data_IF_730008509686
#
_entry.id   IF_730008509686
#
_cell.length_a   1.000
_cell.length_b   1.000
_cell.length_c   1.000
_cell.angle_alpha   90.00
_cell.angle_beta   90.00
_cell.angle_gamma   90.00
#
_symmetry.space_group_name_H-M   'P 1'
#
loop_
_entity.id
_entity.type
_entity.pdbx_description
1 polymer ?
#
# COMPACT_ATOMS: atom_id res chain seq x y z
N UNK A 1 -30.64 50.60 9.46
CA UNK A 1 -30.51 49.83 10.35
C UNK A 1 -30.22 48.75 9.55
N UNK A 2 -28.55 48.67 9.04
CA UNK A 2 -27.89 47.05 9.21
C UNK A 2 -27.15 46.32 9.70
N UNK A 3 -27.85 45.42 10.47
CA UNK A 3 -27.80 44.35 11.13
C UNK A 3 -26.09 43.83 11.36
N UNK A 4 -25.38 44.06 12.40
CA UNK A 4 -23.56 44.01 12.54
C UNK A 4 -23.71 42.75 12.00
N UNK A 5 -24.72 41.62 11.29
CA UNK A 5 -23.77 40.48 10.94
C UNK A 5 -23.73 40.71 9.05
N UNK A 6 -24.22 41.60 8.67
CA UNK A 6 -23.63 41.84 7.48
C UNK A 6 -22.23 42.44 6.91
N UNK A 7 -21.35 43.50 8.20
CA UNK A 7 -20.16 43.32 8.25
C UNK A 7 -19.29 42.73 8.44
N UNK A 8 -19.63 41.52 8.97
CA UNK A 8 -18.98 40.02 9.46
C UNK A 8 -18.63 39.09 8.32
N UNK A 9 -19.72 38.97 7.54
CA UNK A 9 -18.98 38.42 6.28
C UNK A 9 -18.88 39.05 5.11
N UNK A 10 -18.48 40.78 5.22
CA UNK A 10 -17.50 41.01 4.14
C UNK A 10 -16.10 41.04 4.58
N UNK A 11 -15.91 40.97 5.74
CA UNK A 11 -14.42 40.98 6.14
C UNK A 11 -14.13 39.66 6.33
N UNK A 12 -14.82 38.73 6.12
CA UNK A 12 -14.29 37.23 5.78
C UNK A 12 -14.16 37.05 4.41
N UNK A 13 -15.04 37.70 3.59
CA UNK A 13 -14.83 37.40 2.00
C UNK A 13 -13.35 38.15 1.44
N UNK A 14 -13.19 39.60 2.09
CA UNK A 14 -11.79 40.19 1.96
C UNK A 14 -10.91 39.52 2.25
N UNK A 15 -10.73 38.73 3.22
CA UNK A 15 -9.55 38.08 3.26
C UNK A 15 -9.07 37.09 2.49
N UNK A 16 -10.48 36.60 1.90
CA UNK A 16 -10.08 35.03 1.06
C UNK A 16 -9.73 35.68 -0.42
N UNK A 17 -9.12 36.78 -0.94
CA UNK A 17 -9.13 37.27 -2.12
C UNK A 17 -7.56 37.72 -2.67
N UNK A 18 -6.99 37.91 -1.35
CA UNK A 18 -5.18 38.52 -1.41
C UNK A 18 -4.17 37.40 -0.95
N UNK A 19 -2.96 37.68 -2.24
CA UNK A 19 -1.80 36.78 -1.88
C UNK A 19 -2.18 35.30 -1.99
N UNK A 20 -2.43 34.64 -3.33
CA UNK A 20 -1.37 34.09 -3.50
C UNK A 20 0.06 34.17 -3.94
N UNK A 21 1.00 33.38 -3.66
CA UNK A 21 2.15 33.74 -3.52
C UNK A 21 3.26 34.06 -1.94
N UNK A 22 3.97 33.27 -1.78
CA UNK A 22 5.12 33.22 -0.48
C UNK A 22 4.22 33.15 0.78
N UNK A 23 4.14 31.61 1.17
CA UNK A 23 4.29 31.03 2.85
C UNK A 23 4.76 29.66 2.11
N UNK A 24 5.70 29.50 1.27
CA UNK A 24 6.28 27.96 1.55
C UNK A 24 7.53 27.95 2.68
N UNK A 25 7.49 26.90 3.53
CA UNK A 25 8.93 26.69 4.39
C UNK A 25 8.91 27.05 5.79
N UNK A 26 9.08 26.54 6.50
CA UNK A 26 9.21 26.74 8.51
C UNK A 26 8.48 26.71 8.84
N UNK A 27 7.12 26.74 9.12
CA UNK A 27 6.06 27.22 10.50
C UNK A 27 5.24 25.90 10.40
N UNK A 28 5.46 24.74 10.50
CA UNK A 28 4.45 23.57 10.62
C UNK A 28 4.27 23.49 12.15
N UNK A 29 4.87 23.78 13.13
CA UNK A 29 4.66 22.92 14.77
C UNK A 29 3.18 24.00 15.13
N UNK A 30 3.40 25.46 15.00
CA UNK A 30 2.65 26.31 16.10
C UNK A 30 1.11 26.31 15.21
N UNK A 31 0.85 25.72 14.01
CA UNK A 31 -0.10 25.69 13.46
C UNK A 31 -1.16 24.74 13.66
N UNK A 32 -0.28 23.68 14.35
CA UNK A 32 -1.43 22.11 14.83
C UNK A 32 -2.14 22.60 16.21
N UNK A 33 -1.38 23.85 16.82
CA UNK A 33 -2.38 23.95 18.29
C UNK A 33 -3.86 25.06 18.48
N UNK A 34 -3.25 25.71 16.87
CA UNK A 34 -4.64 26.51 16.71
C UNK A 34 -6.03 26.03 15.66
N UNK A 35 -5.87 24.56 15.24
CA UNK A 35 -6.91 24.27 14.39
C UNK A 35 -7.73 23.10 15.32
N UNK A 36 -6.57 23.04 16.30
CA UNK A 36 -7.93 21.66 17.37
C UNK A 36 -9.29 21.80 18.13
N UNK A 37 -9.21 23.58 18.06
CA UNK A 37 -10.46 24.63 18.84
C UNK A 37 -11.50 24.53 17.89
N UNK A 38 -11.53 24.63 16.18
CA UNK A 38 -12.46 24.71 15.64
C UNK A 38 -13.05 24.09 14.47
N UNK A 39 -12.66 22.39 14.32
CA UNK A 39 -13.02 21.72 13.49
C UNK A 39 -13.21 20.69 14.09
N UNK A 40 -14.27 19.95 13.98
CA UNK A 40 -14.80 18.55 13.90
C UNK A 40 -14.39 17.60 13.14
N UNK A 41 -13.71 17.80 12.45
CA UNK A 41 -12.89 16.75 11.41
C UNK A 41 -11.54 16.63 11.99
N UNK A 42 -11.11 15.63 13.00
CA UNK A 42 -9.77 15.03 13.04
C UNK A 42 -8.91 14.76 11.47
N UNK A 43 -7.78 15.47 11.56
CA UNK A 43 -7.52 15.26 10.15
C UNK A 43 -6.37 13.47 10.36
N UNK A 44 -6.50 13.20 9.73
CA UNK A 44 -5.87 11.34 9.72
C UNK A 44 -4.49 11.66 10.60
N UNK A 45 -3.80 10.60 10.86
CA UNK A 45 -2.27 11.17 11.61
C UNK A 45 -1.59 11.17 10.41
N UNK A 46 -1.47 10.55 9.56
CA UNK A 46 -0.76 10.90 8.11
C UNK A 46 -0.86 11.93 7.37
N UNK A 47 -1.52 13.01 7.58
CA UNK A 47 -2.32 14.27 7.16
C UNK A 47 -0.76 15.33 6.22
N UNK A 48 0.48 14.85 6.94
CA UNK A 48 1.71 15.27 6.78
C UNK A 48 2.66 14.60 5.26
N UNK A 49 1.69 13.26 5.08
CA UNK A 49 2.21 12.29 4.19
C UNK A 49 3.23 11.24 5.00
N UNK A 50 3.41 9.67 4.30
CA UNK A 50 4.53 9.16 4.75
C UNK A 50 6.02 9.21 3.91
N UNK A 51 7.03 8.94 4.75
CA UNK A 51 8.14 8.33 4.17
C UNK A 51 7.74 7.19 3.78
N UNK A 52 8.36 6.91 2.19
CA UNK A 52 7.97 5.30 1.90
C UNK A 52 8.70 5.56 0.42
N UNK A 53 9.41 4.15 0.27
CA UNK A 53 10.25 3.89 -0.96
C UNK A 53 10.29 2.37 -1.14
N UNK A 54 9.93 1.54 -2.03
CA UNK A 54 10.24 0.53 -2.58
C UNK A 54 11.85 0.03 -2.79
N UNK A 55 12.22 -0.50 -1.67
CA UNK A 55 13.23 -1.08 -1.81
C UNK A 55 13.59 -2.28 -2.90
N UNK A 56 12.19 -2.97 -3.49
CA UNK A 56 12.85 -3.90 -4.21
C UNK A 56 13.30 -5.84 -3.65
N UNK A 57 13.05 -5.55 -2.24
CA UNK A 57 14.06 -6.43 -2.40
C UNK A 57 13.25 -7.77 -1.92
N UNK A 58 11.75 -7.80 -2.45
CA UNK A 58 11.41 -8.90 -2.30
C UNK A 58 10.30 -9.43 -0.87
N UNK A 59 10.73 -9.09 0.06
CA UNK A 59 10.44 -9.50 1.33
C UNK A 59 8.92 -9.58 1.58
N UNK A 60 8.03 -8.42 0.94
CA UNK A 60 6.32 -8.50 0.96
C UNK A 60 5.75 -10.13 0.11
N UNK A 61 6.94 -10.31 -0.45
CA UNK A 61 6.11 -11.54 -1.58
C UNK A 61 6.85 -12.79 -0.58
N UNK A 62 7.46 -12.82 0.43
CA UNK A 62 8.17 -14.31 1.24
C UNK A 62 7.26 -13.97 2.51
N UNK A 63 6.37 -13.01 2.81
CA UNK A 63 5.55 -13.16 4.26
C UNK A 63 4.02 -14.05 3.96
N UNK A 64 4.19 -14.67 4.54
CA UNK A 64 2.71 -15.57 5.04
C UNK A 64 1.44 -14.84 4.32
N UNK A 65 0.33 -16.20 3.80
CA UNK A 65 -0.71 -15.27 3.36
C UNK A 65 -0.90 -15.24 2.21
N UNK A 66 -1.95 -14.98 1.63
CA UNK A 66 -2.90 -15.33 0.60
C UNK A 66 -2.69 -14.10 -0.46
N UNK A 67 -2.38 -14.71 -1.71
CA UNK A 67 -2.80 -13.32 -2.76
C UNK A 67 -4.13 -13.72 -4.03
N UNK A 68 -4.99 -13.35 -3.95
CA UNK A 68 -6.13 -13.09 -4.18
C UNK A 68 -6.14 -12.26 -5.27
N UNK A 69 -6.75 -12.75 -6.44
CA UNK A 69 -7.23 -12.22 -8.34
C UNK A 69 -8.25 -11.97 -8.03
N UNK A 70 -8.72 -10.59 -8.34
CA UNK A 70 -10.17 -10.36 -8.79
C UNK A 70 -9.85 -11.11 -10.48
N UNK A 71 -11.38 -11.16 -11.05
CA UNK A 71 -11.26 -11.39 -12.28
C UNK A 71 -10.45 -10.43 -13.28
N UNK A 72 -10.70 -9.05 -13.34
CA UNK A 72 -10.01 -8.40 -14.26
C UNK A 72 -8.44 -8.10 -14.05
N UNK A 73 -7.57 -8.63 -12.79
CA UNK A 73 -6.51 -8.82 -12.47
C UNK A 73 -5.69 -10.26 -13.05
N UNK A 74 -6.41 -11.21 -12.99
CA UNK A 74 -6.32 -11.97 -13.86
C UNK A 74 -5.74 -12.20 -15.21
N UNK A 75 -6.78 -11.37 -15.61
CA UNK A 75 -6.98 -10.63 -17.11
C UNK A 75 -5.74 -10.07 -17.80
N UNK A 76 -5.25 -8.89 -16.16
CA UNK A 76 -4.10 -7.97 -16.67
C UNK A 76 -2.88 -9.00 -16.40
N UNK A 77 -3.08 -9.97 -15.48
CA UNK A 77 -1.79 -10.75 -15.29
C UNK A 77 -1.06 -11.89 -16.60
N UNK A 78 -2.60 -11.86 -16.96
CA UNK A 78 -2.25 -13.11 -18.56
C UNK A 78 -1.82 -12.00 -19.35
N UNK A 79 -2.36 -10.92 -19.73
CA UNK A 79 -1.32 -10.05 -21.07
C UNK A 79 -0.01 -10.12 -20.41
N UNK A 80 0.09 -9.68 -19.43
CA UNK A 80 1.62 -8.95 -19.15
C UNK A 80 2.86 -10.12 -19.20
N UNK A 81 1.84 -11.60 -19.00
CA UNK A 81 2.83 -12.91 -19.19
C UNK A 81 2.38 -13.30 -20.73
N UNK A 82 1.99 -12.66 -21.93
CA UNK A 82 1.90 -12.45 -23.27
C UNK A 82 0.68 -13.94 -23.61
N UNK A 83 -0.21 -14.28 -22.75
CA UNK A 83 -0.84 -15.30 -22.62
C UNK A 83 -2.26 -14.47 -23.59
N UNK A 84 -2.78 -15.37 -24.64
CA UNK A 84 -3.75 -14.58 -25.15
C UNK A 84 -5.23 -14.46 -24.58
N UNK A 85 -5.51 -13.42 -24.52
CA UNK A 85 -7.05 -13.48 -23.96
C UNK A 85 -8.41 -13.54 -24.68
N UNK A 86 -8.25 -14.66 -26.01
CA UNK A 86 -8.94 -15.18 -26.32
C UNK A 86 -9.45 -16.48 -25.42
N UNK A 87 -10.15 -16.68 -24.53
CA UNK A 87 -10.80 -17.68 -23.69
C UNK A 87 -11.06 -18.70 -24.37
N UNK A 88 -12.05 -18.34 -25.99
CA UNK A 88 -12.20 -19.45 -26.74
C UNK A 88 -11.10 -19.79 -27.79
N UNK A 89 -9.91 -19.72 -27.79
CA UNK A 89 -8.74 -20.21 -28.70
C UNK A 89 -8.39 -21.39 -28.73
N UNK A 90 -8.51 -22.16 -28.96
CA UNK A 90 -7.86 -23.21 -28.97
C UNK A 90 -6.36 -23.12 -29.61
N UNK A 91 -5.13 -23.25 -29.15
CA UNK A 91 -4.01 -23.26 -30.05
C UNK A 91 -4.08 -24.34 -30.33
N UNK A 92 -2.96 -24.18 -32.03
CA UNK A 92 -3.54 -25.41 -32.98
C UNK A 92 -2.45 -26.36 -32.29
N UNK A 93 -1.42 -26.71 -31.37
CA UNK A 93 -0.44 -27.01 -31.20
C UNK A 93 -0.28 -28.32 -29.45
N UNK A 94 -1.49 -27.36 -28.67
CA UNK A 94 -1.52 -27.78 -27.36
C UNK A 94 -3.71 -27.54 -26.93
N UNK A 95 -3.49 -29.01 -26.78
CA UNK A 95 -5.27 -29.17 -26.52
C UNK A 95 -5.38 -28.72 -25.25
N UNK A 96 -5.08 -27.45 -24.60
CA UNK A 96 -5.28 -26.79 -23.43
C UNK A 96 -5.24 -25.42 -23.82
N UNK A 97 -6.60 -24.79 -23.34
CA UNK A 97 -6.65 -23.21 -23.31
C UNK A 97 -5.55 -22.13 -22.58
N UNK A 98 -5.58 -20.94 -23.18
CA UNK A 98 -4.27 -19.55 -22.49
C UNK A 98 -4.80 -20.15 -20.93
N UNK A 99 -5.94 -19.61 -20.53
CA UNK A 99 -6.44 -20.09 -19.16
C UNK A 99 -6.44 -20.76 -18.65
N UNK A 100 -6.27 -22.17 -18.97
CA UNK A 100 -6.17 -23.37 -18.11
C UNK A 100 -4.66 -23.52 -17.49
N UNK A 101 -3.99 -23.25 -19.11
CA UNK A 101 -2.55 -23.14 -18.53
C UNK A 101 -2.11 -21.87 -17.55
N UNK A 102 -2.67 -20.81 -17.59
CA UNK A 102 -2.57 -20.03 -16.79
C UNK A 102 -2.54 -20.32 -15.47
N UNK A 103 -4.25 -21.15 -15.28
CA UNK A 103 -4.52 -21.76 -14.28
C UNK A 103 -3.53 -22.55 -13.28
N UNK A 104 -3.30 -23.57 -14.19
CA UNK A 104 -2.73 -25.06 -13.92
C UNK A 104 -1.20 -24.50 -13.38
N UNK A 105 -0.85 -23.24 -13.79
CA UNK A 105 0.87 -23.04 -13.27
C UNK A 105 0.92 -21.95 -12.21
N UNK A 106 0.18 -21.27 -12.43
CA UNK A 106 0.07 -19.87 -11.14
C UNK A 106 -1.15 -19.93 -10.16
N UNK A 107 -2.20 -20.90 -10.57
CA UNK A 107 -3.23 -20.75 -9.49
C UNK A 107 -3.39 -22.14 -8.66
N UNK A 108 -3.55 -21.37 -7.05
CA UNK A 108 -3.65 -22.95 -5.92
C UNK A 108 -5.29 -23.16 -5.82
N UNK A 109 -6.20 -21.92 -5.66
CA UNK A 109 -7.12 -22.21 -5.30
C UNK A 109 -8.28 -21.46 -6.30
N UNK A 110 -9.62 -21.12 -6.39
CA UNK A 110 -10.41 -20.62 -7.40
C UNK A 110 -11.78 -20.69 -6.83
N UNK A 111 -12.53 -19.42 -6.55
CA UNK A 111 -13.50 -18.98 -5.88
C UNK A 111 -14.64 -19.02 -7.17
N UNK A 112 -15.78 -19.80 -7.68
CA UNK A 112 -16.44 -19.61 -8.80
C UNK A 112 -17.64 -18.67 -8.69
N UNK A 113 -17.88 -18.13 -9.53
CA UNK A 113 -19.29 -16.95 -8.94
C UNK A 113 -20.31 -18.39 -8.83
N UNK A 114 -22.07 -17.48 -8.27
CA UNK A 114 -22.85 -17.89 -8.27
C UNK A 114 -23.66 -18.19 -9.32
N UNK A 115 -23.18 -17.27 -10.43
CA UNK A 115 -23.99 -17.48 -11.52
C UNK A 115 -23.67 -18.23 -12.91
N UNK A 116 -22.41 -19.26 -12.45
CA UNK A 116 -21.91 -19.59 -13.59
C UNK A 116 -20.97 -18.76 -14.40
N UNK A 117 -21.00 -18.00 -14.16
CA UNK A 117 -19.90 -17.54 -15.49
C UNK A 117 -18.28 -17.40 -14.94
N UNK A 118 -17.57 -18.31 -15.26
CA UNK A 118 -16.43 -18.90 -14.52
C UNK A 118 -15.18 -17.57 -15.10
N UNK A 119 -15.75 -16.79 -16.05
CA UNK A 119 -14.87 -15.57 -16.03
C UNK A 119 -14.47 -14.90 -14.87
N UNK A 120 -16.11 -14.95 -14.07
CA UNK A 120 -15.74 -14.09 -12.98
C UNK A 120 -15.38 -14.54 -11.59
N UNK A 121 -14.48 -15.85 -12.05
CA UNK A 121 -14.03 -16.49 -10.58
C UNK A 121 -12.73 -15.85 -9.92
N UNK A 122 -12.88 -15.60 -8.45
CA UNK A 122 -11.31 -15.20 -8.01
C UNK A 122 -10.68 -16.39 -7.61
N UNK A 123 -9.25 -16.10 -8.18
CA UNK A 123 -8.37 -17.10 -7.69
C UNK A 123 -7.32 -16.54 -7.15
N UNK A 124 -6.41 -17.46 -6.34
CA UNK A 124 -5.65 -17.29 -4.95
C UNK A 124 -4.27 -17.79 -5.87
N UNK A 125 -3.09 -16.80 -5.75
CA UNK A 125 -1.70 -17.57 -6.31
C UNK A 125 -1.05 -18.70 -5.53
N UNK A 126 -0.19 -19.46 -6.25
CA UNK A 126 0.37 -20.33 -5.96
C UNK A 126 1.77 -19.76 -5.11
N UNK A 127 2.13 -20.34 -4.34
CA UNK A 127 3.74 -20.12 -3.50
C UNK A 127 4.60 -21.32 -3.76
N UNK A 128 5.83 -20.69 -4.13
CA UNK A 128 7.02 -21.84 -4.20
C UNK A 128 7.77 -21.31 -3.30
N UNK A 129 8.18 -22.48 -2.84
CA UNK A 129 9.50 -22.86 -1.46
C UNK A 129 8.94 -21.19 -0.52
N UNK A 130 7.90 -21.03 0.13
CA UNK A 130 7.64 -20.32 0.65
C UNK A 130 7.32 -19.01 0.35
N UNK A 131 7.53 -18.66 -0.82
CA UNK A 131 7.56 -17.20 -1.56
C UNK A 131 6.16 -17.23 -2.44
N UNK A 132 5.81 -15.91 -2.79
CA UNK A 132 4.93 -15.66 -4.49
C UNK A 132 5.24 -16.46 -5.47
N UNK A 133 4.15 -17.28 -6.14
CA UNK A 133 5.27 -17.77 -7.56
C UNK A 133 5.38 -17.35 -8.33
N UNK A 134 5.80 -15.79 -8.37
CA UNK A 134 6.02 -14.56 -9.20
C UNK A 134 7.54 -13.88 -8.97
N UNK A 135 8.04 -14.60 -7.58
CA UNK A 135 9.44 -14.16 -6.91
C UNK A 135 10.46 -14.72 -7.70
N UNK A 136 10.89 -13.88 -7.94
CA UNK A 136 11.98 -14.10 -9.40
C UNK A 136 13.65 -14.98 -8.48
N UNK A 137 14.26 -15.81 -9.39
CA UNK A 137 15.88 -15.81 -8.48
C UNK A 137 16.32 -14.63 -8.18
N UNK A 138 15.86 -13.46 -9.10
CA UNK A 138 17.25 -12.45 -7.96
C UNK A 138 16.53 -11.43 -7.11
N UNK A 139 15.44 -12.18 -6.66
CA UNK A 139 14.93 -11.73 -5.03
C UNK A 139 13.62 -10.76 -5.99
N UNK A 140 13.51 -10.41 -7.31
CA UNK A 140 12.62 -9.35 -7.56
C UNK A 140 10.80 -9.96 -8.08
N UNK A 141 9.95 -8.74 -7.90
CA UNK A 141 8.29 -9.55 -8.23
C UNK A 141 8.31 -9.52 -9.90
N UNK A 142 8.85 -10.43 -10.76
CA UNK A 142 8.63 -10.47 -12.69
C UNK A 142 7.77 -9.98 -12.87
N UNK A 143 6.45 -9.84 -12.04
CA UNK A 143 4.64 -8.93 -12.70
C UNK A 143 4.76 -7.45 -11.86
N UNK A 144 5.75 -7.03 -11.54
CA UNK A 144 5.61 -5.30 -10.65
C UNK A 144 5.26 -4.84 -11.63
N UNK A 145 5.15 -4.63 -12.79
CA UNK A 145 3.93 -4.03 -13.49
C UNK A 145 2.53 -4.18 -13.38
N UNK A 146 2.50 -5.40 -13.26
CA UNK A 146 1.12 -6.27 -13.71
C UNK A 146 0.65 -6.74 -11.99
N UNK A 147 1.41 -5.74 -11.18
CA UNK A 147 0.74 -6.40 -9.87
C UNK A 147 -0.50 -6.37 -9.28
N UNK A 148 -1.52 -7.54 -8.75
CA UNK A 148 -2.61 -6.83 -8.42
C UNK A 148 -2.79 -5.73 -7.03
N UNK A 149 -3.70 -5.33 -6.90
CA UNK A 149 -4.22 -4.01 -6.11
C UNK A 149 -3.99 -4.67 -4.67
N UNK A 150 -3.75 -6.01 -4.33
CA UNK A 150 -3.06 -6.06 -2.40
C UNK A 150 -1.81 -5.56 -2.53
N UNK A 151 -1.09 -6.25 -3.58
CA UNK A 151 0.44 -6.32 -3.71
C UNK A 151 0.88 -4.50 -3.96
N UNK A 152 0.14 -4.40 -4.83
CA UNK A 152 0.36 -2.59 -5.23
C UNK A 152 0.12 -1.50 -4.51
N UNK A 153 -0.37 -1.90 -3.50
CA UNK A 153 -1.20 -0.73 -2.62
C UNK A 153 -0.28 -0.96 -1.51
N UNK A 154 0.00 -2.46 -0.82
CA UNK A 154 1.00 -2.34 -0.03
C UNK A 154 2.48 -1.05 0.15
N UNK A 155 2.32 -0.64 1.31
CA UNK A 155 1.72 -1.13 2.57
C UNK A 155 0.89 0.33 2.95
N UNK A 156 0.16 0.41 2.29
CA UNK A 156 -0.97 1.58 2.45
C UNK A 156 -2.53 1.11 2.69
N UNK A 157 -2.20 -0.32 3.23
CA UNK A 157 -3.94 -0.88 3.34
C UNK A 157 -4.32 -0.10 4.86
N UNK A 158 -5.52 -0.04 4.92
CA UNK A 158 -6.27 -0.09 5.76
C UNK A 158 -5.91 -0.65 7.27
N UNK A 159 -5.62 -1.68 7.58
CA UNK A 159 -4.75 -2.18 8.86
C UNK A 159 -3.82 -1.02 8.63
N UNK A 160 -2.74 -1.12 7.91
CA UNK A 160 -1.35 -0.46 8.78
C UNK A 160 -1.54 1.57 8.65
N UNK A 161 -2.68 1.74 8.55
CA UNK A 161 -3.07 2.95 8.57
C UNK A 161 -4.20 3.64 9.78
N UNK A 162 -4.66 2.48 10.48
CA UNK A 162 -5.21 2.92 11.66
C UNK A 162 -4.99 3.71 12.23
N UNK A 163 -3.67 3.70 12.58
CA UNK A 163 -2.84 4.52 13.49
C UNK A 163 -1.45 4.33 13.50
N UNK A 164 -0.55 5.08 13.91
CA UNK A 164 0.53 5.28 14.29
C UNK A 164 1.80 4.06 14.00
N UNK A 165 1.12 3.70 15.53
CA UNK A 165 1.38 2.27 15.99
C UNK A 165 1.99 1.17 15.19
N UNK A 166 0.27 0.99 14.25
CA UNK A 166 0.33 0.40 13.18
C UNK A 166 1.46 0.28 11.91
N UNK A 167 2.09 1.42 11.36
CA UNK A 167 2.74 1.67 10.81
C UNK A 167 3.76 1.53 11.25
N UNK A 168 4.49 1.88 12.22
CA UNK A 168 5.85 1.58 12.85
C UNK A 168 6.24 0.49 13.27
N UNK A 169 5.18 -0.62 13.64
CA UNK A 169 5.22 -1.91 13.81
C UNK A 169 5.62 -2.67 12.41
N UNK A 170 5.12 -2.27 11.43
CA UNK A 170 5.35 -2.35 9.85
C UNK A 170 6.51 -2.50 9.32
N UNK A 171 7.52 -1.24 9.77
CA UNK A 171 8.25 -0.92 9.32
C UNK A 171 9.93 -1.49 10.03
N UNK A 172 10.70 -2.64 8.93
CA UNK A 172 11.73 -3.48 9.25
C UNK A 172 13.17 -2.23 8.97
N UNK A 173 14.55 -2.71 9.79
CA UNK A 173 15.76 -2.30 9.20
C UNK A 173 15.88 -2.90 7.87
N UNK A 174 16.89 -3.10 7.16
CA UNK A 174 17.75 -3.66 6.42
C UNK A 174 18.32 -4.55 7.04
N UNK A 175 18.70 -5.72 6.38
CA UNK A 175 19.64 -7.01 6.89
C UNK A 175 20.90 -6.53 7.13
N UNK A 176 20.99 -5.32 6.45
CA UNK A 176 22.66 -5.21 6.63
C UNK A 176 22.83 -3.78 7.46
N UNK A 177 21.88 -3.51 8.26
CA UNK A 177 21.59 -2.15 9.44
C UNK A 177 22.06 -3.09 10.81
N UNK A 178 23.21 -2.63 11.73
CA UNK A 178 22.55 -3.20 13.40
C UNK A 178 21.68 -2.13 13.63
N UNK A 179 20.54 -3.44 14.60
CA UNK A 179 19.75 -3.00 15.02
C UNK A 179 20.67 -2.06 16.64
N UNK A 180 19.95 -1.06 17.34
CA UNK A 180 20.34 -0.54 17.81
C UNK A 180 19.45 -0.87 18.90
N UNK A 181 20.33 -0.92 20.25
CA UNK A 181 19.69 -1.23 21.44
C UNK A 181 18.60 -0.68 22.03
N UNK A 182 17.49 -1.03 22.67
CA UNK A 182 16.27 0.12 23.51
C UNK A 182 15.04 0.82 21.86
N UNK A 183 15.49 0.52 20.94
CA UNK A 183 15.23 1.53 19.78
C UNK A 183 13.49 0.85 19.15
N UNK A 184 13.27 -0.35 19.59
CA UNK A 184 12.50 -1.23 18.83
C UNK A 184 12.56 -1.67 17.49
N UNK A 185 13.51 -1.03 17.25
CA UNK A 185 13.99 -1.31 16.12
C UNK A 185 13.73 -2.93 15.77
N UNK A 186 13.40 -3.57 14.65
CA UNK A 186 13.62 -5.00 14.31
C UNK A 186 13.97 -5.51 12.29
N UNK A 187 14.77 -6.63 12.77
CA UNK A 187 15.14 -6.82 10.57
C UNK A 187 13.77 -7.78 10.29
N UNK A 188 13.94 -7.64 9.28
CA UNK A 188 12.62 -8.57 8.58
C UNK A 188 12.46 -10.20 9.01
N UNK A 189 11.11 -11.08 9.18
CA UNK A 189 11.34 -12.23 9.56
C UNK A 189 10.02 -12.93 8.69
N UNK A 190 10.10 -13.82 8.36
CA UNK A 190 9.18 -14.55 7.85
C UNK A 190 7.70 -14.47 8.40
N UNK A 191 8.20 -14.82 10.07
CA UNK A 191 7.07 -14.95 10.86
C UNK A 191 6.07 -14.09 11.13
N UNK A 192 6.83 -12.82 11.29
CA UNK A 192 6.34 -11.51 11.63
C UNK A 192 6.09 -10.27 10.41
N UNK A 193 7.06 -10.74 9.19
CA UNK A 193 6.80 -9.59 8.18
C UNK A 193 7.76 -8.47 8.34
N UNK A 194 6.77 -7.29 7.78
CA UNK A 194 7.16 -6.37 7.62
C UNK A 194 7.98 -5.68 6.12
N UNK A 195 8.10 -3.98 6.51
CA UNK A 195 8.17 -3.64 4.93
C UNK A 195 9.54 -2.51 5.50
N UNK A 196 11.29 -2.89 4.47
CA UNK A 196 11.92 -2.13 4.24
C UNK A 196 12.13 -0.79 3.71
N UNK A 197 10.75 -0.39 3.58
CA UNK A 197 10.68 0.60 2.55
C UNK A 197 9.57 1.88 3.44
N UNK A 198 9.54 1.39 4.65
CA UNK A 198 9.02 2.53 5.40
C UNK A 198 9.91 3.16 6.58
N UNK A 199 10.55 4.51 6.51
CA UNK A 199 11.24 5.47 6.95
C UNK A 199 10.65 5.79 8.05
N UNK A 200 10.48 5.81 9.26
CA UNK A 200 10.18 6.39 9.94
C UNK A 200 10.88 7.89 10.45
N UNK A 201 11.12 8.52 10.77
CA UNK A 201 11.23 10.18 11.03
C UNK A 201 11.54 9.72 12.79
N UNK A 202 12.25 9.70 12.94
CA UNK A 202 13.09 9.82 14.63
C UNK A 202 13.34 11.26 15.25
N UNK A 203 12.25 11.50 16.13
CA UNK A 203 12.26 12.42 16.71
C UNK A 203 13.99 13.54 16.85
N UNK A 204 13.92 14.72 17.05
CA UNK A 204 15.24 15.29 16.48
C UNK A 204 16.18 14.93 18.37
N UNK A 205 15.11 14.75 19.09
CA UNK A 205 15.92 14.12 20.73
C UNK A 205 16.95 13.29 20.37
N UNK A 206 16.82 12.26 19.81
CA UNK A 206 17.48 11.15 19.25
C UNK A 206 18.70 11.22 18.22
N UNK A 207 19.27 12.39 18.45
CA UNK A 207 20.55 12.70 18.02
C UNK A 207 21.72 11.51 18.10
N UNK A 208 21.63 10.23 17.96
CA UNK A 208 22.82 9.62 18.21
C UNK A 208 22.18 8.38 17.07
N UNK A 209 21.78 8.88 15.84
CA UNK A 209 21.70 7.98 14.87
C UNK A 209 23.21 7.97 14.39
N UNK A 210 23.12 6.28 14.59
CA UNK A 210 24.63 5.54 13.38
C UNK A 210 24.64 6.12 12.12
N UNK A 211 25.69 6.67 11.72
CA UNK A 211 26.21 7.71 10.24
C UNK A 211 25.12 6.21 8.92
N UNK A 212 25.68 5.16 9.33
CA UNK A 212 25.01 4.05 8.76
C UNK A 212 23.38 4.43 8.34
N UNK A 213 22.34 4.79 9.17
CA UNK A 213 20.93 4.60 9.12
C UNK A 213 20.89 6.31 8.79
N UNK A 214 21.11 7.02 9.12
CA UNK A 214 21.64 8.64 8.54
C UNK A 214 21.26 8.67 6.93
N UNK A 215 22.38 8.23 6.71
CA UNK A 215 22.99 8.06 5.27
C UNK A 215 22.00 7.16 4.39
N UNK A 216 21.04 5.93 4.88
CA UNK A 216 20.20 5.39 4.27
C UNK A 216 18.80 5.73 4.82
N UNK A 217 18.33 6.72 5.26
CA UNK A 217 16.92 7.36 5.44
C UNK A 217 16.89 8.65 4.45
N UNK A 218 18.01 9.53 4.33
CA UNK A 218 18.41 10.50 3.31
C UNK A 218 18.49 10.20 1.82
N UNK A 219 18.88 8.60 1.85
CA UNK A 219 18.94 8.26 0.73
C UNK A 219 17.63 7.80 -0.54
N UNK A 220 16.57 7.36 0.27
CA UNK A 220 15.55 6.51 0.18
C UNK A 220 14.32 7.39 0.17
N UNK A 221 13.89 8.57 1.54
CA UNK A 221 12.99 9.11 1.73
C UNK A 221 12.63 10.07 0.87
N UNK A 222 11.05 9.29 -0.29
CA UNK A 222 10.46 10.00 -0.70
C UNK A 222 9.09 10.34 0.38
N UNK A 223 9.04 11.18 -0.08
CA UNK A 223 7.23 11.66 0.94
C UNK A 223 6.64 11.07 0.09
N UNK A 224 5.33 10.20 0.28
CA UNK A 224 4.14 10.11 -0.18
C UNK A 224 2.81 10.96 0.28
N UNK A 225 2.69 11.25 -0.67
CA UNK A 225 1.60 12.25 -0.16
C UNK A 225 0.16 11.87 0.23
N UNK A 226 -0.44 12.52 1.23
CA UNK A 226 -1.96 12.28 1.81
C UNK A 226 -3.09 12.05 0.55
N UNK A 227 -2.73 12.21 -0.85
CA UNK A 227 -3.89 12.05 -1.53
C UNK A 227 -3.13 10.50 -2.51
N UNK A 228 -2.19 10.06 -2.24
CA UNK A 228 -1.66 8.74 -2.91
C UNK A 228 -2.06 8.02 -2.02
N UNK A 229 -1.54 8.25 -0.94
CA UNK A 229 -1.83 7.38 0.42
C UNK A 229 -3.40 6.91 0.68
N UNK A 230 -4.59 7.77 0.63
CA UNK A 230 -6.17 7.74 0.27
C UNK A 230 -6.19 7.34 -0.50
N UNK A 231 -5.59 7.53 -1.78
CA UNK A 231 -6.38 6.39 -3.19
C UNK A 231 -5.64 5.30 -2.94
N UNK A 232 -4.50 4.88 -2.48
CA UNK A 232 -4.23 3.27 -3.09
C UNK A 232 -4.73 2.76 -1.18
N UNK A 233 -5.13 3.53 -0.45
CA UNK A 233 -5.93 2.79 0.75
C UNK A 233 -7.79 2.07 0.61
N UNK A 234 -8.34 3.63 -0.38
CA UNK A 234 -9.33 3.48 -1.09
C UNK A 234 -9.24 2.09 -2.14
N UNK A 235 -8.51 2.08 -3.10
CA UNK A 235 -8.39 0.50 -4.07
C UNK A 235 -8.44 -0.57 -2.94
N UNK A 236 -7.45 -0.27 -2.09
CA UNK A 236 -7.52 -1.35 -1.33
C UNK A 236 -8.49 -1.85 -0.37
N UNK A 237 -9.42 -1.24 -0.24
CA UNK A 237 -10.51 -1.76 0.73
C UNK A 237 -11.65 -1.77 -0.36
N UNK A 238 -11.88 -1.11 -1.99
CA UNK A 238 -12.76 -1.53 -2.12
C UNK A 238 -12.48 -2.21 -3.17
N UNK A 239 -11.08 -3.49 -3.46
CA UNK A 239 -10.85 -4.66 -4.32
C UNK A 239 -11.41 -5.67 -2.93
N UNK A 240 -10.93 -5.40 -1.49
CA UNK A 240 -11.53 -6.12 -0.37
C UNK A 240 -13.13 -6.37 -0.01
N UNK A 241 -13.92 -5.28 -0.62
CA UNK A 241 -15.56 -5.58 -0.40
C UNK A 241 -16.04 -6.09 -1.19
N UNK A 242 -15.28 -7.00 -2.11
CA UNK A 242 -15.97 -7.11 -3.79
C UNK A 242 -15.30 -8.64 -3.36
N UNK A 243 -14.70 -8.92 -2.52
CA UNK A 243 -14.88 -10.11 -2.66
C UNK A 243 -15.47 -11.42 -2.15
N UNK A 244 -16.02 -12.51 -2.79
CA UNK A 244 -17.12 -13.41 -2.73
C UNK A 244 -16.95 -14.01 -1.26
N UNK A 245 -16.24 -14.48 -0.24
CA UNK A 245 -16.53 -15.18 0.64
C UNK A 245 -16.22 -14.40 1.63
N UNK A 246 -17.06 -13.96 2.43
CA UNK A 246 -16.82 -13.14 3.49
C UNK A 246 -16.13 -13.32 4.97
N UNK A 247 -15.70 -14.47 5.70
CA UNK A 247 -14.62 -15.19 5.74
C UNK A 247 -13.49 -14.48 5.33
N UNK A 248 -13.33 -14.65 4.52
CA UNK A 248 -11.81 -14.20 3.92
C UNK A 248 -11.67 -12.78 3.83
N UNK A 249 -13.22 -11.89 3.33
CA UNK A 249 -13.04 -10.89 3.92
C UNK A 249 -12.90 -10.16 5.17
N UNK A 250 -13.26 -10.85 6.38
CA UNK A 250 -13.05 -10.47 7.65
C UNK A 250 -11.57 -10.75 8.71
N UNK A 251 -11.32 -11.89 7.72
CA UNK A 251 -10.05 -12.32 8.19
C UNK A 251 -8.78 -11.41 8.42
N UNK A 252 -8.18 -10.94 10.10
CA UNK A 252 -7.57 -9.83 10.42
C UNK A 252 -6.03 -9.55 9.74
N UNK A 253 -5.69 -11.10 8.68
CA UNK A 253 -4.37 -10.38 7.82
C UNK A 253 -4.06 -9.84 7.30
N UNK A 254 -5.26 -9.14 6.40
CA UNK A 254 -5.82 -8.02 5.14
C UNK A 254 -6.34 -6.88 5.03
N UNK A 255 -6.91 -6.74 6.54
CA UNK A 255 -7.69 -5.39 6.77
C UNK A 255 -7.44 -4.81 8.17
#
# INVERSE_FOLDING_TARGET
MATTTTMFLLAVAILLTDRSHALSLDKKPFLRRIRTAIAPFTLPWYEDGLNFSCTGCGKCCKVDGDVWLAPEEVNNIMVHLGYSNNISEKTKDDNESSITNFRKKYIRAEVSPTDGDESQSWMCLKRKEGACIFLDQSGQCSIYAARPVQCKTYPFWPSLLIDQEAWEDEAVLPDNIDIREGTGDRHWCPDQGGCEGIILRKSDDDSEASVDVQDYEESIGSIVDRKEIQLKMKEAARHWKRFPVQEIRESTWYL
#
